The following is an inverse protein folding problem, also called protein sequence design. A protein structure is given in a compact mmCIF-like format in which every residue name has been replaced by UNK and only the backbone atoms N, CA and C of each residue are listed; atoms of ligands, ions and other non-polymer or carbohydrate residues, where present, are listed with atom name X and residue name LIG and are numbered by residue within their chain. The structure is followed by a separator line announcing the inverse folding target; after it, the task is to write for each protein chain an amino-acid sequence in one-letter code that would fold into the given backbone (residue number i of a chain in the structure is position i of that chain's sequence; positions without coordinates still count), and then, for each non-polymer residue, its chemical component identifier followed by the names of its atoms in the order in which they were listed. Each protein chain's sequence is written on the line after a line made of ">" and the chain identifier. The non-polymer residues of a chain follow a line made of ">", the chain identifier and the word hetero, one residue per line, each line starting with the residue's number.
data_IF_209005758572
#
_entry.id   IF_209005758572
#
_cell.length_a   1.000
_cell.length_b   1.000
_cell.length_c   1.000
_cell.angle_alpha   90.00
_cell.angle_beta   90.00
_cell.angle_gamma   90.00
#
_symmetry.space_group_name_H-M   'P 1'
#
loop_
_entity.id
_entity.type
_entity.pdbx_description
1 polymer ?
#
# COMPACT_ATOMS: atom_id res chain seq x y z
N UNK A 1 -27.89 -11.61 31.39
CA UNK A 1 -27.44 -11.48 30.03
C UNK A 1 -26.45 -11.30 29.94
N UNK A 2 -25.48 -12.09 28.93
CA UNK A 2 -23.83 -12.53 28.92
C UNK A 2 -23.48 -10.94 27.79
N UNK A 3 -23.34 -9.95 28.13
CA UNK A 3 -22.60 -9.09 27.32
C UNK A 3 -21.38 -9.70 26.17
N UNK A 4 -22.67 -9.99 24.75
CA UNK A 4 -21.72 -10.15 23.54
C UNK A 4 -20.54 -9.25 23.68
N UNK A 5 -19.34 -9.96 23.73
CA UNK A 5 -18.51 -8.81 23.66
C UNK A 5 -18.43 -8.56 22.31
N UNK A 6 -18.25 -7.41 21.62
CA UNK A 6 -18.29 -6.78 20.66
C UNK A 6 -17.00 -6.63 20.05
N UNK A 7 -16.44 -6.14 18.91
CA UNK A 7 -15.17 -5.89 18.51
C UNK A 7 -15.28 -4.27 18.13
N UNK A 8 -14.25 -3.59 18.13
CA UNK A 8 -14.25 -2.17 17.79
C UNK A 8 -14.37 -2.34 16.60
N UNK A 9 -15.29 -1.25 15.93
CA UNK A 9 -15.52 -0.80 14.57
C UNK A 9 -14.40 0.28 14.51
N UNK A 10 -13.35 0.87 15.31
CA UNK A 10 -12.29 1.60 14.65
C UNK A 10 -11.12 1.10 13.90
N UNK A 11 -11.44 0.04 13.54
CA UNK A 11 -10.43 -1.24 12.87
C UNK A 11 -11.13 -1.70 11.53
N UNK A 12 -10.36 -1.74 10.46
CA UNK A 12 -10.77 -2.16 9.39
C UNK A 12 -10.25 -3.99 9.24
N UNK A 13 -8.70 -3.74 9.51
CA UNK A 13 -8.21 -5.16 9.32
C UNK A 13 -7.77 -5.84 10.46
N UNK A 14 -8.61 -7.05 10.69
CA UNK A 14 -7.93 -7.96 11.90
C UNK A 14 -7.26 -8.93 12.10
N UNK A 15 -5.80 -9.36 12.61
CA UNK A 15 -5.46 -10.42 12.64
C UNK A 15 -6.31 -11.51 13.06
N UNK A 16 -5.88 -12.65 13.21
CA UNK A 16 -6.77 -13.85 14.12
C UNK A 16 -5.99 -13.82 15.73
N UNK A 17 -4.42 -13.34 15.43
CA UNK A 17 -4.13 -13.51 16.64
C UNK A 17 -4.61 -11.82 17.30
N UNK A 18 -4.80 -10.57 17.12
CA UNK A 18 -5.44 -9.63 17.61
C UNK A 18 -7.06 -10.42 17.94
N UNK A 19 -7.53 -10.93 17.25
CA UNK A 19 -8.76 -11.81 18.05
C UNK A 19 -8.46 -11.96 19.11
N UNK A 20 -7.44 -13.24 19.31
CA UNK A 20 -7.11 -14.13 20.45
C UNK A 20 -6.84 -12.68 21.67
N UNK A 21 -5.81 -12.12 21.36
CA UNK A 21 -5.20 -11.39 22.12
C UNK A 21 -6.56 -10.80 22.61
N UNK A 22 -7.75 -10.04 22.60
CA UNK A 22 -9.13 -9.38 22.91
C UNK A 22 -9.85 -10.25 23.18
N UNK A 23 -9.13 -11.68 23.79
CA UNK A 23 -9.96 -12.72 24.39
C UNK A 23 -11.11 -13.59 23.28
N UNK A 24 -11.37 -13.15 22.19
CA UNK A 24 -12.09 -13.65 21.31
C UNK A 24 -11.70 -15.60 20.91
N UNK A 25 -12.43 -16.60 21.06
CA UNK A 25 -11.85 -17.66 20.74
C UNK A 25 -12.10 -17.92 19.54
N UNK A 26 -11.90 -18.76 19.08
CA UNK A 26 -12.11 -19.55 17.50
C UNK A 26 -13.57 -19.89 17.41
N UNK A 27 -13.95 -20.41 18.13
CA UNK A 27 -15.39 -20.53 18.19
C UNK A 27 -16.36 -19.31 17.90
N UNK A 28 -15.44 -18.05 18.56
CA UNK A 28 -16.48 -16.80 19.01
C UNK A 28 -15.97 -15.96 17.44
N UNK A 29 -14.91 -16.38 16.95
CA UNK A 29 -14.76 -15.94 15.37
C UNK A 29 -15.31 -16.08 14.20
N UNK A 30 -15.25 -17.58 15.08
CA UNK A 30 -16.27 -18.26 13.41
C UNK A 30 -17.91 -17.65 13.41
N UNK A 31 -18.23 -17.58 14.92
CA UNK A 31 -19.58 -17.10 14.94
C UNK A 31 -19.84 -16.09 14.63
N UNK A 32 -18.94 -14.81 14.98
CA UNK A 32 -19.11 -13.30 14.23
C UNK A 32 -18.77 -13.43 12.74
N UNK A 33 -18.05 -14.43 12.17
CA UNK A 33 -17.83 -14.80 10.75
C UNK A 33 -19.57 -14.90 10.10
N UNK A 34 -20.14 -16.16 10.66
CA UNK A 34 -22.05 -16.77 10.35
C UNK A 34 -22.65 -15.69 10.01
N UNK A 35 -22.47 -14.89 11.49
CA UNK A 35 -23.24 -13.50 11.82
C UNK A 35 -23.12 -12.25 10.86
N UNK A 36 -21.62 -12.21 9.95
CA UNK A 36 -21.67 -10.83 8.77
C UNK A 36 -20.87 -9.85 9.75
N UNK A 37 -20.39 -9.85 10.80
CA UNK A 37 -19.83 -9.10 11.75
C UNK A 37 -18.36 -9.04 11.30
N UNK A 38 -17.91 -10.05 11.02
CA UNK A 38 -16.68 -10.19 10.71
C UNK A 38 -16.35 -11.01 8.79
N UNK A 39 -15.78 -10.30 7.91
CA UNK A 39 -15.57 -11.24 6.64
C UNK A 39 -14.37 -11.86 6.31
N UNK A 40 -14.50 -13.38 6.56
CA UNK A 40 -12.79 -13.98 6.50
C UNK A 40 -12.30 -13.53 5.33
N UNK A 41 -10.89 -12.69 5.18
CA UNK A 41 -10.06 -12.69 4.45
C UNK A 41 -9.18 -13.58 3.53
N UNK A 42 -8.50 -14.15 4.94
CA UNK A 42 -7.72 -15.38 4.30
C UNK A 42 -7.37 -16.15 5.75
N UNK A 43 -6.53 -17.11 5.98
CA UNK A 43 -6.19 -17.86 7.29
C UNK A 43 -6.03 -17.62 7.99
N UNK A 44 -5.35 -15.89 8.64
CA UNK A 44 -4.65 -15.22 9.16
C UNK A 44 -5.61 -13.80 9.60
N UNK A 45 -6.21 -13.25 8.53
CA UNK A 45 -7.38 -11.94 8.75
C UNK A 45 -8.29 -12.16 8.59
N UNK A 46 -9.16 -11.42 8.75
CA UNK A 46 -10.49 -10.46 8.55
C UNK A 46 -10.68 -9.59 8.50
N UNK A 47 -11.83 -8.74 7.89
CA UNK A 47 -12.36 -7.75 7.74
C UNK A 47 -13.66 -7.37 8.14
N UNK A 48 -13.41 -6.65 9.02
CA UNK A 48 -14.39 -5.33 10.20
C UNK A 48 -15.70 -5.22 9.13
N UNK A 49 -16.76 -5.64 8.77
CA UNK A 49 -18.18 -5.18 8.29
C UNK A 49 -18.39 -4.17 8.73
N UNK A 50 -18.19 -3.57 9.75
CA UNK A 50 -18.99 -2.28 10.51
C UNK A 50 -17.95 -1.40 10.88
N UNK A 51 -16.81 -1.44 10.63
CA UNK A 51 -15.87 -0.38 10.57
C UNK A 51 -16.75 1.05 9.81
N UNK A 52 -16.25 1.64 11.00
CA UNK A 52 -17.21 3.50 11.05
C UNK A 52 -16.18 4.41 10.26
N UNK A 53 -14.87 3.44 10.68
CA UNK A 53 -13.53 5.02 9.68
C UNK A 53 -14.29 5.11 8.27
N UNK A 54 -13.36 5.90 7.69
CA UNK A 54 -12.99 5.93 6.18
C UNK A 54 -12.25 4.89 5.88
N UNK A 55 -12.75 4.18 4.78
CA UNK A 55 -12.37 2.88 4.28
C UNK A 55 -11.27 3.05 3.36
N UNK A 56 -10.21 2.33 3.66
CA UNK A 56 -8.91 2.16 2.18
C UNK A 56 -8.38 1.13 1.78
N UNK A 57 -8.93 0.65 0.68
CA UNK A 57 -8.11 -0.52 -0.25
C UNK A 57 -7.00 -0.88 -0.41
N UNK A 58 -5.57 0.23 0.95
CA UNK A 58 -4.53 -0.31 0.97
C UNK A 58 -4.29 -0.86 2.32
N UNK A 59 -5.32 -1.26 3.29
CA UNK A 59 -5.68 -2.33 4.20
C UNK A 59 -5.84 -3.68 3.57
N UNK A 60 -5.81 -3.89 2.27
CA UNK A 60 -5.38 -5.36 2.06
C UNK A 60 -4.49 -5.87 1.82
N UNK A 61 -3.72 -4.73 1.46
CA UNK A 61 -1.89 -4.67 1.19
C UNK A 61 -1.54 -5.33 2.33
N UNK A 62 -2.25 -4.53 3.82
CA UNK A 62 -1.28 -5.51 5.09
C UNK A 62 -1.45 -6.88 5.36
N UNK A 63 -3.29 -6.90 4.61
CA UNK A 63 -3.59 -8.40 5.13
C UNK A 63 -3.23 -9.79 4.39
N UNK A 64 -2.81 -9.37 2.77
CA UNK A 64 -2.60 -10.51 2.12
C UNK A 64 -1.45 -10.69 1.62
N UNK A 65 -0.95 -9.56 1.58
CA UNK A 65 0.88 -9.24 1.48
C UNK A 65 1.67 -8.36 2.59
N UNK A 66 1.41 -8.78 3.69
CA UNK A 66 2.08 -8.15 5.11
C UNK A 66 3.67 -7.87 5.16
N UNK A 67 4.27 -8.23 3.91
CA UNK A 67 5.47 -7.98 3.96
C UNK A 67 5.75 -7.30 2.96
N UNK A 68 4.65 -6.94 1.67
CA UNK A 68 4.88 -5.98 0.66
C UNK A 68 4.65 -4.33 1.54
N UNK A 69 4.53 -3.69 0.02
CA UNK A 69 4.75 -2.52 0.22
C UNK A 69 3.83 -1.55 -0.91
N UNK A 70 2.84 -0.57 -0.98
CA UNK A 70 2.36 -0.19 -1.64
C UNK A 70 3.35 0.67 -3.05
N UNK A 71 3.13 0.65 -4.12
CA UNK A 71 3.91 1.31 -4.92
C UNK A 71 3.65 2.07 -6.10
N UNK A 72 3.91 2.50 -6.83
CA UNK A 72 3.56 2.80 -8.06
C UNK A 72 3.15 3.97 -8.11
N UNK A 73 1.61 3.07 -9.05
CA UNK A 73 0.81 4.45 -9.14
C UNK A 73 -0.19 4.72 -7.89
N UNK A 74 -0.41 3.32 -7.23
CA UNK A 74 -1.17 3.30 -6.00
C UNK A 74 -0.78 4.19 -4.73
N UNK A 75 0.81 4.68 -4.96
CA UNK A 75 1.49 5.53 -3.62
C UNK A 75 1.19 6.73 -4.52
N UNK A 76 1.84 6.95 -5.91
CA UNK A 76 1.36 7.99 -6.57
C UNK A 76 -0.28 9.28 -6.05
N UNK A 77 -1.47 8.26 -6.17
CA UNK A 77 -2.57 8.12 -6.08
C UNK A 77 -2.97 8.64 -4.63
N UNK A 78 -2.24 7.68 -3.54
CA UNK A 78 -2.57 8.24 -2.00
C UNK A 78 -1.63 9.42 -1.80
N UNK A 79 -0.51 9.96 -2.33
CA UNK A 79 0.32 10.89 -2.39
C UNK A 79 -0.60 12.17 -2.85
N UNK A 80 -1.62 12.14 -4.04
CA UNK A 80 -2.34 13.02 -4.78
C UNK A 80 -1.19 13.54 -5.84
N UNK A 81 -0.63 12.55 -6.15
CA UNK A 81 0.47 13.28 -7.06
C UNK A 81 0.00 12.59 -9.38
N UNK A 82 -1.74 11.75 -9.02
CA UNK A 82 -2.41 11.28 -10.10
C UNK A 82 -3.26 11.51 -9.37
N UNK A 83 -4.18 11.60 -10.84
CA UNK A 83 -6.07 11.31 -10.49
C UNK A 83 -6.51 10.20 -11.05
N UNK A 84 -5.18 9.50 -11.03
CA UNK A 84 -5.40 8.24 -11.78
C UNK A 84 -6.16 7.12 -11.13
N UNK A 85 -7.18 6.35 -11.88
CA UNK A 85 -8.37 5.77 -11.09
C UNK A 85 -7.65 4.46 -11.30
N UNK A 86 -7.19 4.00 -9.47
CA UNK A 86 -6.84 2.50 -9.74
C UNK A 86 -8.31 1.39 -9.96
N UNK A 87 -7.29 0.77 -10.81
CA UNK A 87 -8.03 -1.01 -11.04
C UNK A 87 -7.78 -1.86 -9.68
N UNK A 88 -6.46 -1.79 -10.20
CA UNK A 88 -5.65 -2.50 -8.44
C UNK A 88 -4.71 -1.74 -7.64
N UNK A 89 -4.50 -2.33 -6.65
CA UNK A 89 -3.40 -1.97 -5.86
C UNK A 89 -1.64 -2.67 -6.20
N UNK A 90 -1.46 -1.81 -7.00
CA UNK A 90 0.43 -1.88 -6.80
C UNK A 90 0.60 -2.68 -5.23
N UNK A 91 1.73 -3.54 -5.32
CA UNK A 91 2.23 -3.95 -3.97
C UNK A 91 3.46 -4.44 -4.16
N UNK A 92 4.54 -4.11 -4.07
CA UNK A 92 6.12 -4.78 -4.07
C UNK A 92 6.48 -5.65 -3.43
N UNK A 93 7.08 -6.36 -3.94
CA UNK A 93 7.57 -7.87 -2.79
C UNK A 93 9.30 -7.29 -3.52
N UNK A 94 10.12 -8.72 -2.65
CA UNK A 94 10.99 -8.90 -2.84
C UNK A 94 11.17 -9.73 -4.08
N UNK A 95 12.06 -10.04 -4.79
CA UNK A 95 11.99 -10.56 -6.19
C UNK A 95 11.79 -12.55 -5.45
N UNK A 96 12.31 -12.69 -4.71
CA UNK A 96 12.01 -13.91 -4.10
C UNK A 96 10.84 -14.29 -3.22
N UNK A 97 10.30 -13.34 -2.81
CA UNK A 97 8.79 -13.65 -1.85
C UNK A 97 8.37 -14.34 -2.66
N UNK A 98 7.07 -15.19 -2.32
CA UNK A 98 6.24 -15.82 -2.63
C UNK A 98 5.03 -15.15 -2.15
N UNK A 99 3.66 -15.21 -2.48
CA UNK A 99 2.53 -14.82 -2.78
C UNK A 99 1.75 -16.16 -2.76
N UNK A 100 1.05 -16.28 -1.36
CA UNK A 100 -0.31 -17.31 -1.40
C UNK A 100 -1.78 -17.15 -1.96
N UNK A 101 -1.68 -16.29 -1.56
CA UNK A 101 -3.31 -16.14 -1.96
C UNK A 101 -3.61 -14.48 -1.74
N UNK A 102 -4.14 -14.35 -2.78
CA UNK A 102 -5.05 -12.41 -3.14
C UNK A 102 -6.21 -12.12 -3.11
N UNK A 103 -6.57 -11.50 -2.90
CA UNK A 103 -8.20 -11.43 -3.04
C UNK A 103 -9.06 -11.40 -4.37
N UNK A 104 -10.09 -11.67 -4.64
CA UNK A 104 -10.63 -10.84 -5.71
C UNK A 104 -10.87 -9.89 -5.91
N UNK A 105 -11.29 -8.95 -4.87
CA UNK A 105 -11.38 -7.74 -4.80
C UNK A 105 -11.14 -7.14 -3.25
N UNK A 106 -10.41 -6.11 -3.23
CA UNK A 106 -9.82 -5.22 -4.84
C UNK A 106 -8.82 -5.90 -4.96
N UNK A 107 -8.28 -6.29 -6.15
CA UNK A 107 -7.37 -6.36 -7.01
C UNK A 107 -6.13 -6.08 -6.13
N UNK A 108 -4.84 -7.11 -6.30
CA UNK A 108 -3.53 -6.58 -5.90
C UNK A 108 -2.52 -7.18 -6.67
N UNK A 109 -2.21 -6.56 -7.57
CA UNK A 109 -1.45 -6.29 -8.28
C UNK A 109 0.28 -6.24 -7.78
N UNK A 110 0.75 -7.58 -7.85
CA UNK A 110 2.12 -7.73 -7.13
C UNK A 110 3.26 -7.08 -8.03
N UNK A 111 4.48 -6.08 -8.00
CA UNK A 111 5.26 -5.83 -8.23
C UNK A 111 6.75 -6.60 -8.01
N UNK A 112 7.78 -7.36 -8.51
CA UNK A 112 8.57 -7.80 -8.00
C UNK A 112 9.99 -7.32 -8.00
N UNK A 113 10.47 -6.61 -7.03
CA UNK A 113 11.39 -5.55 -7.19
C UNK A 113 13.18 -6.28 -6.41
N UNK A 114 13.74 -6.00 -6.98
CA UNK A 114 15.26 -6.42 -6.10
C UNK A 114 15.38 -5.98 -5.21
N UNK A 115 16.14 -6.29 -4.60
CA UNK A 115 16.22 -6.01 -2.91
C UNK A 115 16.82 -4.75 -2.77
N UNK A 116 17.78 -4.23 -3.16
CA UNK A 116 18.20 -2.86 -3.65
C UNK A 116 16.83 -1.88 -3.52
N UNK A 117 16.43 -1.94 -4.54
CA UNK A 117 14.92 -1.63 -5.00
C UNK A 117 13.87 -1.26 -3.95
N UNK A 118 13.78 -2.51 -3.46
CA UNK A 118 12.69 -3.28 -2.58
C UNK A 118 13.06 -2.28 -1.01
N UNK A 119 14.28 -2.23 -0.16
CA UNK A 119 14.43 -1.71 0.94
C UNK A 119 14.48 0.00 1.19
N UNK A 120 14.85 0.29 0.46
CA UNK A 120 14.63 2.28 0.07
C UNK A 120 13.24 3.01 0.05
N UNK A 121 13.37 4.15 0.60
CA UNK A 121 11.85 4.72 0.83
C UNK A 121 10.54 3.90 1.44
N UNK A 122 10.38 2.78 2.44
CA UNK A 122 9.23 2.18 3.11
C UNK A 122 8.98 2.94 4.24
N UNK A 123 8.35 3.23 4.12
CA UNK A 123 6.97 4.07 5.36
C UNK A 123 6.38 3.05 5.82
N UNK A 124 5.92 3.15 7.15
CA UNK A 124 4.10 2.86 7.51
C UNK A 124 3.11 4.14 7.51
N UNK A 125 2.20 3.80 7.36
CA UNK A 125 0.82 4.88 7.20
C UNK A 125 0.68 4.07 8.64
N UNK A 126 -0.21 4.96 9.51
CA UNK A 126 -1.08 4.35 10.48
C UNK A 126 -1.89 5.23 10.80
N UNK A 127 -2.96 4.55 10.18
CA UNK A 127 -4.51 5.61 10.45
C UNK A 127 -5.60 5.16 11.90
N UNK A 128 -5.18 5.26 12.61
CA UNK A 128 -5.69 4.82 13.81
C UNK A 128 -5.47 3.14 13.88
N UNK A 129 -6.28 2.48 14.06
CA UNK A 129 -5.89 1.28 13.66
C UNK A 129 -5.56 0.25 13.17
N UNK A 130 -5.46 0.94 12.05
CA UNK A 130 -5.48 0.35 10.87
C UNK A 130 -4.15 0.66 10.23
N UNK A 131 -3.17 0.04 9.34
CA UNK A 131 -1.75 0.22 8.79
C UNK A 131 -1.29 -0.77 7.39
N UNK A 132 -0.85 -0.17 6.56
CA UNK A 132 -0.15 -0.60 5.83
C UNK A 132 1.22 0.16 5.41
N UNK A 133 2.09 -0.94 4.26
CA UNK A 133 3.46 -0.37 4.11
C UNK A 133 3.13 0.22 2.87
N UNK A 134 3.76 1.52 2.60
CA UNK A 134 3.89 2.05 1.07
C UNK A 134 5.62 2.39 1.18
N UNK A 135 6.10 3.22 -0.08
CA UNK A 135 6.88 3.81 -0.18
C UNK A 135 6.68 5.09 -0.41
N UNK A 136 7.61 6.10 -0.02
CA UNK A 136 7.81 7.68 0.48
C UNK A 136 7.29 8.31 -0.99
N UNK A 137 7.31 9.69 -0.56
CA UNK A 137 6.93 10.06 -1.96
C UNK A 137 8.29 10.17 -3.18
N UNK A 138 9.16 10.51 -2.87
CA UNK A 138 10.80 10.60 -3.58
C UNK A 138 11.06 9.22 -4.25
N UNK A 139 10.84 8.53 -3.68
CA UNK A 139 10.69 6.37 -4.16
C UNK A 139 9.54 6.40 -5.03
N UNK A 140 8.43 6.73 -4.82
CA UNK A 140 7.21 6.94 -5.88
C UNK A 140 7.62 7.36 -6.86
N UNK A 141 8.05 8.59 -6.94
CA UNK A 141 8.55 9.31 -8.03
C UNK A 141 9.34 8.94 -8.93
N UNK A 142 10.67 8.60 -8.33
CA UNK A 142 11.86 7.93 -8.71
C UNK A 142 10.94 6.05 -9.48
N UNK A 143 10.88 5.37 -8.77
CA UNK A 143 9.99 4.25 -9.54
C UNK A 143 9.04 4.51 -10.69
N UNK A 144 8.19 5.80 -10.81
CA UNK A 144 7.49 5.70 -11.71
C UNK A 144 8.64 6.23 -13.15
N UNK A 145 8.90 6.93 -12.67
CA UNK A 145 10.59 7.68 -14.02
C UNK A 145 10.97 6.27 -14.17
N UNK A 146 11.66 5.53 -13.44
CA UNK A 146 12.27 4.14 -13.84
C UNK A 146 11.19 3.51 -14.60
N UNK A 147 10.00 2.89 -14.77
CA UNK A 147 9.10 2.36 -15.03
C UNK A 147 8.35 3.02 -16.08
N UNK A 148 8.40 4.00 -16.69
CA UNK A 148 7.86 5.21 -17.41
C UNK A 148 7.54 4.16 -18.66
N UNK A 149 8.20 3.22 -19.14
CA UNK A 149 7.62 2.31 -20.62
C UNK A 149 6.61 1.00 -20.18
N UNK A 150 6.51 0.89 -18.66
CA UNK A 150 5.26 0.08 -18.22
C UNK A 150 4.16 0.60 -18.44
N UNK A 151 4.41 2.13 -17.26
CA UNK A 151 3.54 2.94 -16.56
C UNK A 151 2.39 3.85 -17.52
N UNK A 152 3.66 4.33 -18.82
CA UNK A 152 2.85 5.34 -19.22
C UNK A 152 3.40 6.71 -19.26
N UNK A 153 3.51 7.70 -20.21
CA UNK A 153 4.01 8.82 -20.43
C UNK A 153 3.29 9.85 -19.58
N UNK A 154 2.42 10.11 -19.96
CA UNK A 154 1.22 10.81 -19.67
C UNK A 154 1.09 11.25 -18.05
N UNK A 155 0.72 9.61 -17.87
CA UNK A 155 1.50 9.21 -15.96
C UNK A 155 2.29 9.75 -15.37
N UNK A 156 3.85 9.52 -16.37
CA UNK A 156 4.68 9.66 -15.83
C UNK A 156 5.53 11.19 -15.20
N UNK A 157 4.44 11.59 -16.26
CA UNK A 157 4.30 13.46 -16.66
C UNK A 157 3.70 13.60 -15.71
N UNK A 158 2.85 13.30 -15.33
CA UNK A 158 1.90 13.88 -14.62
C UNK A 158 2.46 14.53 -13.06
N UNK A 159 2.29 12.72 -12.65
CA UNK A 159 3.40 12.52 -11.09
C UNK A 159 4.53 13.72 -11.21
N UNK A 160 5.66 13.36 -11.87
CA UNK A 160 6.79 14.29 -11.77
C UNK A 160 6.17 15.47 -11.73
N UNK A 161 5.21 16.24 -13.16
CA UNK A 161 5.27 17.34 -12.72
C UNK A 161 4.15 18.19 -11.32
N UNK A 162 3.65 17.12 -11.03
CA UNK A 162 2.89 17.51 -9.86
C UNK A 162 3.71 17.62 -8.80
N UNK A 163 4.71 16.73 -8.58
CA UNK A 163 5.34 16.47 -7.36
C UNK A 163 6.31 17.97 -7.86
N UNK A 164 6.88 18.38 -8.40
CA UNK A 164 7.72 19.42 -9.03
C UNK A 164 6.79 20.83 -8.52
N UNK A 165 5.96 20.47 -8.76
CA UNK A 165 5.03 22.11 -7.84
C UNK A 165 4.71 21.86 -6.71
N UNK A 166 5.68 21.11 -5.96
CA UNK A 166 4.99 20.73 -4.64
C UNK A 166 5.49 21.83 -3.63
N UNK A 167 5.69 22.68 -2.76
CA UNK A 167 6.65 23.08 -1.80
C UNK A 167 7.41 22.73 -0.82
N UNK A 168 6.92 21.30 -0.27
CA UNK A 168 7.30 20.52 0.42
C UNK A 168 8.23 19.35 0.17
N UNK A 169 8.73 19.49 -1.41
CA UNK A 169 9.25 18.62 -2.13
C UNK A 169 11.03 18.79 -1.97
N UNK A 170 11.23 16.94 -1.76
CA UNK A 170 12.73 17.22 -1.53
C UNK A 170 13.66 17.04 -2.44
N UNK A 171 13.86 17.93 -3.40
CA UNK A 171 15.15 17.05 -4.96
C UNK A 171 16.25 16.87 -4.15
N UNK A 172 16.59 16.53 -3.14
CA UNK A 172 18.21 16.24 -2.83
C UNK A 172 17.41 14.82 -2.63
N UNK A 173 16.80 14.37 -1.34
CA UNK A 173 16.16 12.98 -1.66
C UNK A 173 15.75 12.16 -3.25
N UNK A 174 14.97 12.42 -3.78
CA UNK A 174 14.57 12.76 -5.09
C UNK A 174 15.82 11.85 -5.73
N UNK A 175 17.17 13.12 -6.23
CA UNK A 175 18.46 12.79 -6.80
C UNK A 175 19.32 11.57 -5.95
N UNK A 176 19.29 11.66 -4.59
CA UNK A 176 19.76 10.28 -4.26
C UNK A 176 19.47 9.16 -4.50
N UNK A 177 17.91 9.16 -4.20
CA UNK A 177 17.55 7.68 -4.79
C UNK A 177 17.37 7.32 -5.89
N UNK A 178 17.37 8.70 -7.09
CA UNK A 178 17.80 8.14 -8.27
C UNK A 178 19.21 7.37 -8.62
N UNK A 179 19.88 7.83 -8.05
CA UNK A 179 21.37 7.55 -8.24
C UNK A 179 21.41 5.86 -7.10
N UNK A 180 21.08 5.60 -6.58
CA UNK A 180 20.96 4.70 -5.63
C UNK A 180 20.11 3.39 -6.31
N UNK A 181 19.21 4.05 -7.49
CA UNK A 181 18.23 3.24 -7.66
C UNK A 181 18.91 3.06 -9.85
N UNK A 182 19.47 3.56 -9.91
CA UNK A 182 19.94 3.30 -11.62
C UNK A 182 19.53 3.97 -12.04
N UNK A 183 18.90 5.48 -11.92
CA UNK A 183 17.95 5.80 -12.75
C UNK A 183 18.35 7.80 -12.51
N UNK A 184 19.13 7.61 -11.75
CA UNK A 184 19.73 9.02 -12.30
C UNK A 184 19.90 9.57 -13.94
N UNK A 185 20.27 8.93 -14.63
CA UNK A 185 20.66 9.71 -15.68
C UNK A 185 19.28 10.40 -16.25
N UNK A 186 18.16 9.48 -16.42
CA UNK A 186 16.96 9.33 -16.68
C UNK A 186 16.10 10.86 -16.31
N UNK A 187 16.09 10.82 -15.06
CA UNK A 187 15.83 11.25 -14.06
C UNK A 187 16.38 13.05 -14.14
N UNK A 188 17.50 12.85 -14.18
CA UNK A 188 18.43 14.48 -14.61
C UNK A 188 17.57 14.68 -16.03
N UNK A 189 17.53 13.94 -16.91
CA UNK A 189 16.66 14.53 -18.52
C UNK A 189 15.05 14.91 -18.14
N UNK A 190 14.69 13.98 -17.31
CA UNK A 190 13.33 15.05 -16.99
C UNK A 190 13.23 16.03 -16.07
N UNK A 191 14.10 16.47 -15.37
CA UNK A 191 14.24 17.81 -14.57
C UNK A 191 15.11 18.92 -15.53
N UNK A 192 15.41 18.34 -16.47
CA UNK A 192 16.75 19.60 -17.26
C UNK A 192 15.11 20.30 -18.15
N UNK A 193 13.72 18.90 -18.97
CA UNK A 193 12.93 19.57 -19.36
C UNK A 193 11.65 20.00 -18.92
N UNK A 194 11.38 19.67 -17.29
CA UNK A 194 10.13 20.34 -17.06
C UNK A 194 10.56 21.50 -16.17
N UNK A 195 11.35 21.58 -15.86
CA UNK A 195 12.24 23.16 -14.98
C UNK A 195 12.72 24.13 -15.75
#
# INVERSE_FOLDING_TARGET
>A
MTKTAQISNDQMIFSVQELKDKGFSYYKINQMVNQGTLIKLNKKYYENANFDGEGSDFYYAYAFVPGGVVCLLSAAVYYNLSTYRLDAIDVAIPRKAKVSTLPDWPELKVCYFTDDRFDVGIETVEDGNNRFRIYDIEKTVVDIVFYREKIGIEETKEVLTTYLHRSERNLNRLIRYAEMLRCGDVMKTYLEVLV
#
